data_IF_803267654528
#
_entry.id   IF_803267654528
#
_cell.length_a   1.000
_cell.length_b   1.000
_cell.length_c   1.000
_cell.angle_alpha   90.00
_cell.angle_beta   90.00
_cell.angle_gamma   90.00
#
_symmetry.space_group_name_H-M   'P 1'
#
loop_
_entity.id
_entity.type
_entity.pdbx_description
1 polymer ?
#
# COMPACT_ATOMS: atom_id res chain seq x y z
N UNK A 1 -22.38 44.60 -39.11
CA UNK A 1 -21.40 43.65 -38.33
C UNK A 1 -22.73 42.73 -38.34
N UNK A 2 -22.14 41.04 -38.00
CA UNK A 2 -22.55 39.91 -37.78
C UNK A 2 -22.47 39.81 -35.89
N UNK A 3 -23.12 39.76 -35.39
CA UNK A 3 -22.76 39.46 -34.08
C UNK A 3 -22.55 37.81 -33.34
N UNK A 4 -21.62 37.66 -32.93
CA UNK A 4 -21.17 36.45 -32.33
C UNK A 4 -21.86 35.62 -31.54
N UNK A 5 -22.49 34.36 -31.72
CA UNK A 5 -23.11 33.51 -31.42
C UNK A 5 -22.44 32.88 -30.11
N UNK A 6 -23.33 33.26 -28.86
CA UNK A 6 -22.52 31.85 -27.30
C UNK A 6 -22.23 31.05 -27.78
N UNK A 7 -21.16 29.95 -28.00
CA UNK A 7 -20.48 28.93 -28.18
C UNK A 7 -21.08 28.39 -27.20
N UNK A 8 -21.96 27.31 -26.89
CA UNK A 8 -21.88 25.71 -25.98
C UNK A 8 -20.66 25.78 -24.83
N UNK A 9 -21.04 26.21 -23.19
CA UNK A 9 -19.50 26.20 -22.57
C UNK A 9 -19.34 24.37 -23.03
N UNK A 10 -18.09 24.49 -23.43
CA UNK A 10 -17.53 23.34 -22.84
C UNK A 10 -17.32 22.79 -22.08
N UNK A 11 -17.60 21.44 -22.16
CA UNK A 11 -17.56 20.49 -20.80
C UNK A 11 -16.02 20.23 -20.77
N UNK A 12 -15.45 21.36 -19.64
CA UNK A 12 -14.40 21.51 -19.14
C UNK A 12 -14.19 20.41 -18.11
N UNK A 13 -12.71 18.81 -18.68
CA UNK A 13 -12.42 18.48 -17.81
C UNK A 13 -12.55 18.64 -16.31
N UNK A 14 -12.38 18.00 -15.89
CA UNK A 14 -12.04 18.66 -14.04
C UNK A 14 -10.72 18.94 -13.81
N UNK A 15 -10.70 19.08 -13.67
CA UNK A 15 -8.65 19.85 -13.39
C UNK A 15 -8.10 19.43 -12.47
N UNK A 16 -6.75 18.52 -12.77
CA UNK A 16 -6.25 17.50 -12.16
C UNK A 16 -5.69 18.56 -10.82
N UNK A 17 -6.35 17.98 -9.69
CA UNK A 17 -5.91 18.77 -8.33
C UNK A 17 -4.71 17.80 -8.32
N UNK A 18 -3.83 18.42 -8.14
CA UNK A 18 -2.18 17.39 -7.03
C UNK A 18 -2.52 16.92 -5.69
N UNK A 19 -2.44 15.20 -6.22
CA UNK A 19 -2.97 14.68 -4.33
C UNK A 19 -1.89 15.13 -3.62
N UNK A 20 -1.97 14.69 -2.18
CA UNK A 20 -1.54 14.69 -1.03
C UNK A 20 -0.16 14.51 -1.16
N UNK A 21 0.21 15.62 -0.94
CA UNK A 21 2.12 15.23 -1.36
C UNK A 21 2.70 14.61 -0.40
N UNK A 22 3.46 13.16 -0.70
CA UNK A 22 4.21 12.64 -0.13
C UNK A 22 5.77 13.42 0.50
N UNK A 23 5.81 13.73 2.21
CA UNK A 23 5.96 14.35 2.63
C UNK A 23 7.90 14.37 2.02
N UNK A 24 8.77 15.36 2.16
CA UNK A 24 9.66 15.35 1.48
C UNK A 24 10.71 15.41 1.87
N UNK A 25 11.18 15.00 3.07
CA UNK A 25 11.79 14.11 3.93
C UNK A 25 11.76 12.14 3.52
N UNK A 26 10.48 12.00 2.82
CA UNK A 26 10.44 10.52 2.72
C UNK A 26 9.94 9.85 3.70
N UNK A 27 9.50 10.46 4.71
CA UNK A 27 8.42 9.60 6.02
C UNK A 27 7.18 9.67 5.66
N UNK A 28 6.47 8.70 6.09
CA UNK A 28 5.02 8.53 6.92
C UNK A 28 4.76 8.54 8.16
N UNK A 29 4.78 9.11 8.94
CA UNK A 29 4.69 9.56 10.28
C UNK A 29 3.44 8.42 10.70
N UNK A 30 2.06 8.96 10.16
CA UNK A 30 1.05 8.35 10.09
C UNK A 30 0.88 6.54 9.68
N UNK A 31 1.77 6.15 8.65
CA UNK A 31 2.14 4.69 8.22
C UNK A 31 2.81 4.00 9.09
N UNK A 32 3.69 4.73 9.78
CA UNK A 32 4.65 4.19 11.03
C UNK A 32 3.71 3.70 12.00
N UNK A 33 2.86 4.76 12.71
CA UNK A 33 1.94 4.69 13.33
C UNK A 33 0.81 3.83 13.46
N UNK A 34 0.36 2.97 12.19
CA UNK A 34 -0.77 1.89 11.83
C UNK A 34 0.03 1.09 12.21
N UNK A 35 1.31 0.96 11.16
CA UNK A 35 2.04 -0.41 11.38
C UNK A 35 2.37 -0.72 12.80
N UNK A 36 2.51 -0.05 14.03
CA UNK A 36 2.72 -0.12 14.91
C UNK A 36 1.52 -1.03 15.85
N UNK A 37 0.28 -0.50 15.67
CA UNK A 37 -0.67 -1.10 16.07
C UNK A 37 -1.10 -2.58 15.81
N UNK A 38 -0.64 -3.00 14.15
CA UNK A 38 -0.54 -4.38 14.28
C UNK A 38 -0.71 -5.08 15.25
N UNK A 39 -1.35 -6.24 15.49
CA UNK A 39 -1.16 -7.22 16.95
C UNK A 39 -1.33 -8.40 16.47
N UNK A 40 -0.20 -9.47 16.65
CA UNK A 40 -1.05 -10.87 16.30
C UNK A 40 -1.56 -11.35 17.29
N UNK A 41 -2.69 -11.31 17.92
CA UNK A 41 -3.15 -12.30 18.44
C UNK A 41 -3.03 -13.69 19.15
N UNK A 42 -2.36 -13.87 18.36
CA UNK A 42 -1.91 -15.47 18.28
C UNK A 42 -0.46 -15.48 18.61
N UNK A 43 0.41 -14.92 18.86
CA UNK A 43 1.96 -14.64 18.98
C UNK A 43 2.48 -15.35 20.12
N UNK A 44 1.34 -15.11 21.24
CA UNK A 44 1.67 -15.26 22.64
C UNK A 44 0.50 -16.74 23.06
N UNK A 45 -0.09 -17.26 21.80
CA UNK A 45 -0.71 -18.22 22.39
C UNK A 45 0.39 -19.05 22.48
N UNK A 46 0.57 -20.28 23.09
CA UNK A 46 1.54 -21.84 22.91
C UNK A 46 0.90 -22.66 21.94
N UNK A 47 0.73 -22.36 20.78
CA UNK A 47 -0.09 -23.35 20.16
C UNK A 47 0.56 -23.54 18.68
N UNK A 48 0.53 -24.48 18.64
CA UNK A 48 1.44 -25.60 17.09
C UNK A 48 2.53 -24.64 15.94
N UNK A 49 2.85 -23.83 17.02
CA UNK A 49 4.01 -22.72 15.98
C UNK A 49 5.28 -23.62 15.89
N UNK A 50 5.31 -24.86 16.99
CA UNK A 50 6.45 -25.63 17.24
C UNK A 50 6.28 -26.54 16.10
N UNK A 51 5.43 -26.89 14.87
CA UNK A 51 5.05 -27.58 13.89
C UNK A 51 5.79 -27.04 13.02
N UNK A 52 7.15 -26.89 13.11
CA UNK A 52 8.97 -27.02 12.26
C UNK A 52 8.01 -27.27 10.76
N UNK A 53 7.89 -26.19 9.57
CA UNK A 53 7.81 -27.33 8.58
C UNK A 53 8.41 -28.31 7.82
N UNK A 54 7.94 -29.55 7.76
CA UNK A 54 9.16 -30.84 7.83
C UNK A 54 10.20 -30.51 6.62
N UNK A 55 11.24 -30.68 7.20
CA UNK A 55 12.59 -30.56 7.06
C UNK A 55 12.73 -31.37 5.41
N UNK A 56 12.41 -30.11 4.11
CA UNK A 56 13.09 -30.18 2.51
C UNK A 56 14.28 -30.51 2.18
N UNK A 57 15.20 -30.90 3.17
CA UNK A 57 16.80 -30.50 2.79
C UNK A 57 17.41 -31.98 3.25
N UNK A 58 16.54 -33.46 3.08
CA UNK A 58 17.77 -34.33 3.28
C UNK A 58 17.40 -34.74 1.23
N UNK A 59 19.15 -33.99 0.73
CA UNK A 59 19.77 -34.50 0.13
C UNK A 59 20.83 -35.52 -0.10
N UNK A 60 21.02 -36.70 0.17
CA UNK A 60 22.09 -37.32 0.28
C UNK A 60 23.34 -36.69 -0.57
N UNK A 61 23.87 -36.45 -0.34
CA UNK A 61 25.34 -35.99 -0.86
C UNK A 61 26.07 -37.66 -1.32
N UNK A 62 25.55 -38.07 -2.59
CA UNK A 62 26.42 -39.49 -2.97
C UNK A 62 27.95 -39.41 -3.17
N UNK A 63 28.63 -40.51 -2.99
CA UNK A 63 29.85 -40.53 -2.39
C UNK A 63 30.95 -39.99 -3.57
#
# INVERSE_FOLDING_TARGET
MPMPTPKPAHHEEPEVTQEESVPSDGRDAEGERLMKDVRNSKLHDKGLAEHKTPEKSDKPAKP
#
